data_IF_756067308597
#
_entry.id   IF_756067308597
#
_cell.length_a   1.000
_cell.length_b   1.000
_cell.length_c   1.000
_cell.angle_alpha   90.00
_cell.angle_beta   90.00
_cell.angle_gamma   90.00
#
_symmetry.space_group_name_H-M   'P 1'
#
loop_
_entity.id
_entity.type
_entity.pdbx_description
1 polymer ?
#
# COMPACT_ATOMS: atom_id res chain seq x y z
N UNK A 1 38.38 12.08 -58.36
CA UNK A 1 38.86 11.39 -56.93
C UNK A 1 38.25 12.38 -55.76
N UNK A 2 37.13 12.06 -55.48
CA UNK A 2 37.26 11.36 -54.19
C UNK A 2 37.73 11.77 -52.66
N UNK A 3 36.26 11.82 -52.02
CA UNK A 3 36.67 11.87 -50.13
C UNK A 3 36.83 13.37 -49.65
N UNK A 4 36.23 14.13 -48.62
CA UNK A 4 35.28 13.55 -47.60
C UNK A 4 35.25 14.70 -46.94
N UNK A 5 34.21 15.62 -46.06
CA UNK A 5 33.45 14.91 -44.71
C UNK A 5 32.32 15.87 -44.80
N UNK A 6 30.86 14.82 -44.52
CA UNK A 6 29.71 15.29 -44.16
C UNK A 6 29.80 16.61 -42.60
N UNK A 7 29.32 16.95 -42.36
CA UNK A 7 29.14 18.06 -40.99
C UNK A 7 27.39 18.10 -41.29
N UNK A 8 26.49 16.86 -40.73
CA UNK A 8 25.31 17.35 -40.55
C UNK A 8 25.50 17.59 -39.21
N UNK A 9 24.65 18.71 -39.28
CA UNK A 9 23.62 19.30 -37.95
C UNK A 9 22.73 18.22 -37.04
N UNK A 10 23.60 17.81 -35.95
CA UNK A 10 22.43 16.65 -35.21
C UNK A 10 21.35 17.72 -34.78
N UNK A 11 20.14 17.74 -35.04
CA UNK A 11 19.21 18.39 -34.02
C UNK A 11 18.57 17.19 -33.47
N UNK A 12 19.03 17.07 -31.82
CA UNK A 12 18.35 16.53 -31.01
C UNK A 12 16.91 16.67 -31.32
N UNK A 13 15.67 15.97 -30.99
CA UNK A 13 14.95 15.85 -30.65
C UNK A 13 14.58 15.80 -29.17
N UNK A 14 14.06 16.93 -28.80
CA UNK A 14 13.78 17.57 -27.11
C UNK A 14 12.78 16.55 -26.63
N UNK A 15 13.29 15.78 -25.53
CA UNK A 15 12.42 14.43 -24.97
C UNK A 15 12.56 15.08 -23.30
N UNK A 16 12.48 16.01 -23.06
CA UNK A 16 12.22 16.47 -21.38
C UNK A 16 11.33 17.74 -21.11
N UNK A 17 10.06 16.82 -21.06
CA UNK A 17 9.28 17.92 -20.44
C UNK A 17 7.72 16.97 -20.24
N UNK A 18 7.12 16.08 -19.40
CA UNK A 18 6.21 15.66 -18.88
C UNK A 18 6.42 15.15 -17.92
N UNK A 19 6.36 16.43 -16.36
CA UNK A 19 6.34 16.71 -15.10
C UNK A 19 5.86 18.12 -14.80
N UNK A 20 4.11 17.81 -15.07
CA UNK A 20 3.64 18.85 -14.84
C UNK A 20 1.75 18.64 -14.13
N UNK A 21 2.47 19.23 -12.80
CA UNK A 21 0.89 19.63 -12.06
C UNK A 21 0.04 18.93 -11.53
N UNK A 22 0.54 18.46 -10.35
CA UNK A 22 0.22 17.81 -8.98
C UNK A 22 -0.85 19.08 -9.02
N UNK A 23 -1.99 19.30 -8.51
CA UNK A 23 -2.67 20.22 -8.74
C UNK A 23 -3.41 19.55 -7.07
N UNK A 24 -3.63 20.15 -5.70
CA UNK A 24 -3.94 19.54 -4.67
C UNK A 24 -5.52 19.49 -4.70
N UNK A 25 -6.27 18.51 -4.09
CA UNK A 25 -7.82 18.10 -4.51
C UNK A 25 -7.91 18.23 -2.94
N UNK A 26 -9.54 18.88 -2.56
CA UNK A 26 -10.13 18.75 -1.27
C UNK A 26 -10.19 17.13 -1.04
N UNK A 27 -9.55 16.94 0.37
CA UNK A 27 -10.35 15.71 1.01
C UNK A 27 -11.82 15.72 0.86
N UNK A 28 -12.61 15.19 0.33
CA UNK A 28 -13.71 14.16 0.48
C UNK A 28 -13.89 13.25 1.65
N UNK A 29 -14.41 13.92 3.07
CA UNK A 29 -14.81 13.30 4.05
C UNK A 29 -15.85 12.18 4.27
N UNK A 30 -15.05 11.05 4.13
CA UNK A 30 -16.02 9.31 4.00
C UNK A 30 -17.36 9.20 4.56
N UNK A 31 -17.87 10.30 5.39
CA UNK A 31 -19.20 10.77 5.48
C UNK A 31 -20.47 10.09 4.64
N UNK A 32 -20.28 9.81 3.27
CA UNK A 32 -21.30 9.86 2.09
C UNK A 32 -21.94 8.67 2.28
N UNK A 33 -21.17 7.46 2.51
CA UNK A 33 -21.62 6.05 2.55
C UNK A 33 -22.28 5.36 3.29
N UNK A 34 -22.97 6.20 4.77
CA UNK A 34 -23.48 5.91 5.69
C UNK A 34 -22.95 4.92 6.49
N UNK A 35 -21.82 4.69 6.70
CA UNK A 35 -20.71 3.44 7.56
C UNK A 35 -20.54 4.39 9.28
N UNK A 36 -21.50 4.27 9.74
CA UNK A 36 -21.45 4.89 11.37
C UNK A 36 -20.68 4.32 12.35
N UNK A 37 -19.10 5.07 12.38
CA UNK A 37 -18.20 4.69 13.25
C UNK A 37 -18.56 4.91 14.53
N UNK A 38 -19.47 4.06 15.33
CA UNK A 38 -19.17 3.85 17.13
C UNK A 38 -18.32 4.50 17.78
N UNK A 39 -17.79 5.46 18.32
CA UNK A 39 -17.12 6.18 19.30
C UNK A 39 -16.68 4.84 20.17
N UNK A 40 -15.72 3.72 20.23
CA UNK A 40 -16.13 2.93 21.33
C UNK A 40 -15.55 3.35 22.79
N UNK A 41 -16.76 3.56 23.40
CA UNK A 41 -16.86 4.35 24.95
C UNK A 41 -16.25 3.29 25.60
N UNK A 42 -15.00 3.67 26.62
CA UNK A 42 -14.28 3.28 27.49
C UNK A 42 -15.19 1.67 28.45
N UNK A 43 -14.69 0.69 28.04
CA UNK A 43 -15.01 -0.69 29.18
C UNK A 43 -14.51 -0.55 30.37
N UNK A 44 -15.72 -0.45 31.33
CA UNK A 44 -15.07 -0.39 33.05
C UNK A 44 -15.15 -1.91 33.49
N UNK A 45 -14.01 -1.81 34.09
CA UNK A 45 -13.31 -3.42 34.55
C UNK A 45 -14.32 -3.97 35.70
N UNK A 46 -14.97 -5.56 34.97
CA UNK A 46 -15.67 -5.57 36.15
C UNK A 46 -14.71 -6.34 37.60
N UNK A 47 -15.54 -6.21 38.81
CA UNK A 47 -14.76 -6.72 40.01
C UNK A 47 -14.56 -7.92 40.09
N UNK A 48 -13.55 -8.59 40.22
CA UNK A 48 -13.39 -9.98 40.53
C UNK A 48 -12.72 -9.78 42.12
N UNK A 49 -13.77 -10.83 43.19
CA UNK A 49 -13.43 -11.14 44.35
C UNK A 49 -11.99 -11.90 44.79
N UNK A 50 -11.46 -10.74 45.63
CA UNK A 50 -9.91 -10.87 45.91
C UNK A 50 -10.10 -12.45 47.04
N UNK A 51 -10.22 -13.69 46.79
CA UNK A 51 -10.05 -14.38 48.01
C UNK A 51 -8.32 -14.29 48.60
N UNK A 52 -8.33 -14.05 49.88
CA UNK A 52 -7.11 -13.58 51.02
C UNK A 52 -6.35 -14.51 51.79
N UNK A 53 -5.49 -15.35 51.26
CA UNK A 53 -4.89 -16.25 51.94
C UNK A 53 -3.96 -15.25 53.50
N UNK A 54 -3.61 -15.67 54.29
CA UNK A 54 -2.94 -14.82 55.47
C UNK A 54 -0.89 -15.31 55.60
N UNK A 55 -0.57 -14.81 54.56
CA UNK A 55 1.25 -14.62 54.75
C UNK A 55 1.36 -12.95 54.35
N UNK A 56 2.58 -12.68 55.45
CA UNK A 56 2.95 -11.71 55.14
C UNK A 56 3.32 -11.42 53.52
N UNK A 57 2.86 -9.68 52.95
CA UNK A 57 3.44 -9.10 51.91
C UNK A 57 4.55 -8.88 51.75
N UNK A 58 5.79 -9.85 51.27
CA UNK A 58 6.95 -9.26 50.45
C UNK A 58 6.36 -8.87 49.13
N UNK A 59 6.78 -7.50 48.94
CA UNK A 59 6.27 -6.64 47.36
C UNK A 59 6.43 -7.82 46.50
N UNK A 60 5.49 -7.78 45.24
CA UNK A 60 6.03 -8.43 44.14
C UNK A 60 7.60 -8.34 43.69
N UNK A 61 8.01 -9.36 44.00
CA UNK A 61 9.48 -9.89 43.59
C UNK A 61 8.77 -9.69 42.04
N UNK A 62 9.99 -9.31 40.99
CA UNK A 62 9.64 -9.49 39.81
C UNK A 62 10.24 -10.71 39.37
N UNK A 63 9.03 -11.51 38.34
CA UNK A 63 9.02 -13.14 38.38
C UNK A 63 10.36 -13.71 37.71
N UNK A 64 11.14 -14.29 38.68
CA UNK A 64 12.27 -15.17 38.21
C UNK A 64 12.08 -15.75 37.05
N UNK A 65 13.08 -14.79 35.52
CA UNK A 65 12.40 -15.49 34.11
C UNK A 65 11.64 -14.15 33.37
N UNK A 66 11.52 -13.04 33.70
CA UNK A 66 11.20 -11.78 33.53
C UNK A 66 12.22 -11.60 32.39
N UNK A 67 11.93 -12.12 30.61
CA UNK A 67 12.76 -12.01 29.75
C UNK A 67 12.74 -10.11 29.36
N UNK A 68 13.99 -10.09 29.76
CA UNK A 68 14.44 -8.47 29.60
C UNK A 68 15.38 -8.56 28.39
N UNK A 69 15.12 -7.75 27.04
CA UNK A 69 15.11 -7.16 25.72
C UNK A 69 13.90 -6.68 25.40
N UNK A 70 14.25 -6.19 23.79
CA UNK A 70 13.73 -5.24 23.03
C UNK A 70 13.72 -3.83 22.87
N UNK A 71 13.43 -2.93 22.19
CA UNK A 71 13.97 -1.65 22.38
C UNK A 71 12.26 -1.66 22.85
N UNK A 72 11.96 -0.62 23.71
CA UNK A 72 10.77 0.19 23.76
C UNK A 72 9.65 -0.90 24.39
N UNK A 73 10.02 -2.00 25.53
CA UNK A 73 9.33 -2.64 25.91
C UNK A 73 9.61 -2.25 27.89
N UNK A 74 9.72 -1.34 27.82
CA UNK A 74 9.94 -0.60 29.24
C UNK A 74 8.43 -0.45 30.00
N UNK A 75 7.04 -0.51 29.04
CA UNK A 75 6.08 -0.26 29.67
C UNK A 75 5.30 0.73 29.27
N UNK A 76 6.41 1.96 28.78
CA UNK A 76 5.70 2.65 28.63
C UNK A 76 5.00 2.83 26.66
N UNK A 77 3.55 3.85 26.57
CA UNK A 77 3.47 4.00 25.76
C UNK A 77 3.86 4.28 24.66
N UNK A 78 3.16 3.73 23.29
CA UNK A 78 4.01 3.33 22.21
C UNK A 78 3.52 5.21 21.21
N UNK A 79 4.49 5.75 20.99
CA UNK A 79 4.25 6.75 20.19
C UNK A 79 4.26 6.46 18.63
N UNK A 80 3.03 6.78 18.07
CA UNK A 80 3.35 6.58 16.33
C UNK A 80 3.11 7.65 15.77
N UNK A 81 4.51 8.50 15.77
CA UNK A 81 5.09 9.50 14.99
C UNK A 81 6.59 9.85 14.62
N UNK A 82 6.70 10.34 13.45
CA UNK A 82 8.03 10.92 13.09
C UNK A 82 9.11 11.50 14.34
N UNK A 83 10.66 10.55 14.05
CA UNK A 83 11.25 11.17 15.11
C UNK A 83 12.54 12.02 14.32
N UNK A 84 12.50 11.83 13.22
CA UNK A 84 13.72 13.06 12.45
C UNK A 84 13.21 13.36 11.18
N UNK A 85 13.47 14.52 10.60
CA UNK A 85 14.18 14.73 9.47
C UNK A 85 13.69 13.63 8.08
N UNK A 86 14.43 12.41 8.79
CA UNK A 86 14.66 11.25 7.76
C UNK A 86 13.46 10.58 7.71
N UNK A 87 13.05 10.01 9.24
CA UNK A 87 11.15 9.89 9.54
C UNK A 87 10.35 10.34 8.57
N UNK A 88 10.09 11.99 8.57
CA UNK A 88 9.49 12.99 8.15
C UNK A 88 9.62 12.60 6.27
N UNK A 89 10.72 12.68 6.22
CA UNK A 89 10.73 12.42 4.01
C UNK A 89 10.63 10.87 3.81
N UNK A 90 10.88 10.29 4.51
CA UNK A 90 10.25 8.39 4.43
C UNK A 90 9.22 8.67 4.52
N UNK A 91 8.50 8.88 5.40
CA UNK A 91 6.60 8.60 5.21
C UNK A 91 6.09 9.63 4.65
N UNK A 92 6.59 10.22 4.36
CA UNK A 92 6.05 11.73 3.42
C UNK A 92 6.14 11.41 2.09
N UNK A 93 7.23 10.49 1.51
CA UNK A 93 7.26 9.98 0.37
C UNK A 93 6.62 8.50 0.05
N UNK A 94 6.38 7.68 1.03
CA UNK A 94 5.60 6.60 1.22
C UNK A 94 3.76 7.07 1.29
N UNK A 95 3.52 8.29 1.93
CA UNK A 95 1.89 8.63 1.27
C UNK A 95 1.90 9.90 0.02
N UNK A 96 3.26 9.98 -0.37
CA UNK A 96 2.62 10.10 -2.13
C UNK A 96 2.64 9.11 -2.84
N UNK A 97 3.18 7.72 -2.82
CA UNK A 97 2.94 6.79 -3.26
C UNK A 97 1.82 6.20 -3.14
N UNK A 98 0.84 6.04 -1.74
CA UNK A 98 -0.53 5.79 -1.06
C UNK A 98 -1.29 6.67 -2.25
N UNK A 99 -1.09 7.77 -2.35
CA UNK A 99 -2.14 8.79 -3.22
C UNK A 99 -2.19 8.30 -4.15
N UNK A 100 -1.05 8.06 -4.70
CA UNK A 100 -1.12 7.79 -6.27
C UNK A 100 -1.58 6.06 -6.58
N UNK A 101 -1.76 5.37 -5.85
CA UNK A 101 -2.66 4.10 -5.88
C UNK A 101 -3.78 3.95 -5.66
N UNK A 102 -3.92 4.89 -4.40
CA UNK A 102 -5.59 5.02 -4.13
C UNK A 102 -6.49 5.81 -5.22
N UNK A 103 -5.67 6.76 -5.98
CA UNK A 103 -5.80 7.31 -7.10
C UNK A 103 -6.21 6.41 -8.35
N UNK A 104 -5.32 5.74 -8.36
CA UNK A 104 -5.23 4.93 -9.59
C UNK A 104 -6.16 3.98 -9.68
N UNK A 105 -6.08 3.39 -8.26
CA UNK A 105 -7.06 2.27 -8.28
C UNK A 105 -8.67 2.82 -8.54
N UNK A 106 -9.62 3.98 -8.22
CA UNK A 106 -10.68 4.81 -7.96
C UNK A 106 -10.66 5.20 -9.62
N UNK A 107 -9.80 5.25 -10.31
CA UNK A 107 -9.91 6.15 -11.70
C UNK A 107 -10.01 5.18 -12.50
N UNK A 108 -9.31 3.76 -12.55
CA UNK A 108 -9.33 2.87 -13.22
C UNK A 108 -10.62 2.10 -13.22
N UNK A 109 -11.25 2.13 -12.13
CA UNK A 109 -12.72 2.00 -11.76
C UNK A 109 -13.88 2.18 -12.25
N UNK A 110 -13.62 3.56 -12.49
CA UNK A 110 -14.47 4.27 -12.81
C UNK A 110 -14.08 4.64 -14.48
N UNK A 111 -13.20 4.21 -15.23
CA UNK A 111 -12.99 4.58 -15.95
C UNK A 111 -13.50 3.62 -17.12
N UNK A 112 -13.04 2.55 -16.96
CA UNK A 112 -13.68 1.23 -17.45
C UNK A 112 -15.05 0.51 -17.19
N UNK A 113 -15.80 0.23 -17.69
CA UNK A 113 -17.33 -0.29 -17.93
C UNK A 113 -16.67 -1.79 -17.81
N UNK A 114 -17.83 -2.32 -17.33
CA UNK A 114 -17.95 -4.05 -16.69
C UNK A 114 -17.69 -4.68 -18.17
N UNK A 115 -18.03 -4.06 -19.61
CA UNK A 115 -17.59 -5.40 -20.56
C UNK A 115 -16.09 -5.47 -20.89
N UNK A 116 -15.35 -4.62 -20.35
CA UNK A 116 -14.18 -4.09 -21.31
C UNK A 116 -13.12 -5.10 -20.01
N UNK A 117 -13.93 -4.61 -19.20
CA UNK A 117 -13.23 -5.84 -17.94
C UNK A 117 -13.59 -7.41 -18.12
N UNK A 118 -15.02 -7.84 -18.75
CA UNK A 118 -15.44 -9.50 -19.07
C UNK A 118 -14.76 -9.82 -19.89
N UNK A 119 -14.43 -8.64 -20.99
CA UNK A 119 -13.27 -8.66 -22.17
C UNK A 119 -12.19 -9.32 -22.01
N UNK A 120 -11.72 -8.78 -21.21
CA UNK A 120 -10.28 -9.70 -20.55
C UNK A 120 -10.84 -11.03 -19.39
N UNK A 121 -11.29 -11.03 -19.36
CA UNK A 121 -11.76 -12.52 -18.44
C UNK A 121 -11.90 -11.70 -16.78
N UNK A 122 -12.22 -10.79 -16.71
CA UNK A 122 -12.13 -10.18 -15.16
C UNK A 122 -13.93 -9.84 -14.93
N UNK A 123 -13.92 -11.13 -14.59
CA UNK A 123 -15.65 -11.25 -13.59
C UNK A 123 -15.59 -10.02 -12.90
N UNK A 124 -16.54 -10.17 -12.12
CA UNK A 124 -17.47 -9.24 -10.77
C UNK A 124 -16.72 -9.59 -9.45
N UNK A 125 -16.17 -10.45 -9.37
CA UNK A 125 -15.26 -10.81 -8.29
C UNK A 125 -14.00 -9.88 -8.23
N UNK A 126 -13.76 -10.30 -9.54
CA UNK A 126 -12.11 -9.63 -9.71
C UNK A 126 -12.35 -7.77 -9.28
N UNK A 127 -13.15 -7.52 -10.02
CA UNK A 127 -13.25 -5.98 -10.00
C UNK A 127 -13.91 -5.79 -7.97
N UNK A 128 -14.68 -6.78 -7.77
CA UNK A 128 -14.64 -6.33 -6.72
C UNK A 128 -13.62 -6.42 -5.37
N UNK A 129 -12.33 -7.09 -5.52
CA UNK A 129 -11.28 -7.23 -5.39
C UNK A 129 -10.33 -6.32 -5.88
N UNK A 130 -10.69 -5.67 -6.65
CA UNK A 130 -10.12 -4.35 -6.93
C UNK A 130 -10.39 -2.90 -6.53
N UNK A 131 -12.17 -3.11 -6.32
CA UNK A 131 -12.46 -2.13 -5.23
C UNK A 131 -12.28 -2.27 -3.95
N UNK A 132 -11.75 -3.54 -3.24
CA UNK A 132 -11.38 -4.11 -1.75
C UNK A 132 -9.97 -3.63 -1.73
N UNK A 133 -9.20 -3.51 -3.00
CA UNK A 133 -7.84 -2.78 -2.93
C UNK A 133 -7.49 -1.23 -2.38
N UNK A 134 -8.61 -1.12 -3.51
CA UNK A 134 -8.66 0.43 -3.19
C UNK A 134 -8.87 0.96 -1.96
N UNK A 135 -9.77 0.43 -1.37
CA UNK A 135 -10.38 0.57 0.08
C UNK A 135 -9.29 0.66 1.38
N UNK A 136 -8.29 -0.38 0.92
CA UNK A 136 -6.91 -0.91 2.16
C UNK A 136 -6.40 0.58 1.91
N UNK A 137 -5.95 1.39 0.59
CA UNK A 137 -5.45 2.40 0.27
C UNK A 137 -5.69 3.25 0.81
N UNK A 138 -7.15 3.45 1.28
CA UNK A 138 -7.57 4.68 2.06
C UNK A 138 -6.70 4.33 3.92
N UNK A 139 -6.64 3.22 4.22
CA UNK A 139 -6.11 2.74 5.17
C UNK A 139 -4.80 3.27 5.86
N UNK A 140 -4.03 2.85 4.14
CA UNK A 140 -2.48 3.42 4.40
C UNK A 140 -1.94 4.83 4.17
N UNK A 141 -2.69 5.44 3.74
CA UNK A 141 -2.77 7.05 3.80
C UNK A 141 -3.27 7.48 4.81
N UNK A 142 -4.44 6.85 5.50
CA UNK A 142 -4.62 7.29 6.82
C UNK A 142 -3.72 7.19 7.88
N UNK A 143 -3.19 6.12 8.22
CA UNK A 143 -2.16 5.80 9.11
C UNK A 143 -0.81 6.59 8.58
N UNK A 144 -0.41 6.70 7.27
CA UNK A 144 0.60 7.37 7.28
C UNK A 144 0.60 8.72 7.78
N UNK A 145 -0.56 9.68 7.25
CA UNK A 145 -1.09 11.07 7.50
C UNK A 145 -1.60 11.27 9.29
N UNK A 146 -1.67 10.25 9.70
CA UNK A 146 -1.86 10.40 11.58
C UNK A 146 -0.07 10.86 11.72
N UNK A 147 1.01 10.23 11.13
CA UNK A 147 2.03 9.38 11.66
C UNK A 147 3.07 10.66 11.43
N UNK A 148 2.27 11.72 10.04
CA UNK A 148 3.07 12.98 9.97
C UNK A 148 2.05 13.67 10.84
N UNK A 149 1.01 14.18 11.17
CA UNK A 149 0.47 14.71 11.52
C UNK A 149 -0.20 16.03 10.69
N UNK A 150 -0.13 17.44 11.20
CA UNK A 150 -0.60 18.24 10.50
C UNK A 150 0.03 18.90 9.64
N UNK A 151 1.38 18.69 9.12
CA UNK A 151 2.48 18.36 7.96
C UNK A 151 2.69 17.44 6.61
N UNK A 152 1.50 16.80 7.16
CA UNK A 152 1.09 15.64 6.16
C UNK A 152 0.46 15.93 4.62
N UNK A 153 1.40 15.66 3.74
CA UNK A 153 1.34 16.11 2.37
C UNK A 153 0.14 15.86 1.79
N UNK A 154 -0.63 16.27 1.09
CA UNK A 154 -2.42 16.33 0.44
C UNK A 154 -2.00 15.30 -0.96
N UNK A 155 -3.07 15.05 -1.03
CA UNK A 155 -3.73 14.03 -2.24
C UNK A 155 -3.09 15.23 -3.73
N UNK A 156 -2.72 14.71 -4.53
CA UNK A 156 -2.61 15.53 -5.74
C UNK A 156 -3.52 14.73 -6.77
N UNK A 157 -3.53 16.00 -8.01
CA UNK A 157 -4.13 15.23 -9.08
C UNK A 157 -3.13 14.46 -9.94
N UNK A 158 -3.49 13.38 -10.58
CA UNK A 158 -2.28 12.48 -11.66
C UNK A 158 -2.82 12.27 -12.85
N UNK A 159 -1.91 12.20 -14.21
CA UNK A 159 -2.38 11.89 -15.18
C UNK A 159 -1.71 10.69 -15.50
N UNK A 160 -2.47 9.33 -15.26
CA UNK A 160 -1.83 7.87 -15.78
C UNK A 160 -1.96 7.93 -17.17
N UNK A 161 -1.13 7.54 -17.76
CA UNK A 161 -1.18 7.52 -19.53
C UNK A 161 -1.14 6.22 -19.66
N UNK A 162 -2.56 5.71 -19.16
CA UNK A 162 -2.47 4.28 -19.80
C UNK A 162 -3.89 4.53 -20.75
N UNK A 163 -3.86 3.70 -21.69
CA UNK A 163 -4.89 3.39 -22.79
C UNK A 163 -5.97 2.31 -22.99
N UNK A 164 -5.77 1.34 -21.72
CA UNK A 164 -7.02 0.04 -21.59
C UNK A 164 -6.75 -0.71 -20.57
N UNK A 165 -7.81 -1.19 -19.82
CA UNK A 165 -7.65 -1.90 -18.64
C UNK A 165 -6.90 -2.86 -18.24
N UNK A 166 -6.02 -3.11 -19.18
CA UNK A 166 -4.81 -4.35 -19.13
C UNK A 166 -3.50 -3.61 -18.57
N UNK A 167 -3.78 -2.17 -19.54
CA UNK A 167 -2.12 -1.22 -19.14
C UNK A 167 -2.42 -0.74 -17.62
N UNK A 168 -3.49 -0.30 -17.47
CA UNK A 168 -4.10 -0.08 -15.83
C UNK A 168 -3.85 -0.92 -14.72
N UNK A 169 -3.85 -2.24 -15.02
CA UNK A 169 -4.08 -3.48 -14.12
C UNK A 169 -2.02 -3.42 -14.48
N UNK A 170 -1.71 -3.39 -15.20
CA UNK A 170 -0.03 -3.27 -15.79
C UNK A 170 0.90 -2.07 -14.51
N UNK A 171 0.13 -1.20 -14.75
CA UNK A 171 0.79 0.37 -14.06
C UNK A 171 0.15 -0.23 -12.61
N UNK A 172 -1.03 -0.68 -12.47
CA UNK A 172 -1.03 -0.90 -10.49
C UNK A 172 -0.26 -2.02 -9.98
N UNK A 173 -0.12 -3.08 -11.01
CA UNK A 173 1.00 -4.04 -10.37
C UNK A 173 2.85 -3.56 -10.35
N UNK A 174 2.96 -2.63 -11.17
CA UNK A 174 4.13 -1.08 -11.32
C UNK A 174 4.50 -0.44 -9.82
N UNK A 175 3.54 0.20 -9.29
CA UNK A 175 3.51 0.62 -8.64
C UNK A 175 3.69 0.46 -7.06
N UNK A 176 2.55 -0.66 -7.41
CA UNK A 176 2.71 -1.17 -5.73
C UNK A 176 4.00 -2.00 -5.12
N UNK A 177 5.09 -2.33 -6.86
CA UNK A 177 6.33 -3.11 -6.24
C UNK A 177 6.94 -1.72 -5.49
N UNK A 178 6.99 -0.21 -6.79
CA UNK A 178 7.54 0.70 -6.51
C UNK A 178 7.64 1.20 -5.04
N UNK A 179 6.27 0.94 -4.59
CA UNK A 179 6.08 1.36 -2.99
C UNK A 179 6.23 0.40 -2.21
N UNK A 180 6.09 -0.94 -2.76
CA UNK A 180 6.76 -1.77 -1.34
C UNK A 180 8.59 -1.90 -1.56
N UNK A 181 9.07 -2.04 -2.64
CA UNK A 181 10.54 -1.72 -2.19
C UNK A 181 11.10 -0.86 -2.10
N UNK A 182 10.09 0.76 -2.22
CA UNK A 182 10.72 1.88 -1.61
C UNK A 182 10.84 2.13 -0.06
N UNK A 183 9.84 1.65 0.45
CA UNK A 183 9.48 1.42 1.67
C UNK A 183 10.86 0.28 2.56
N UNK A 184 10.75 -0.53 2.05
CA UNK A 184 11.66 -1.50 2.72
C UNK A 184 13.03 -0.75 2.16
N UNK A 185 13.50 -0.77 1.25
CA UNK A 185 14.55 0.39 1.36
C UNK A 185 14.85 0.92 2.55
N UNK A 186 14.11 2.03 3.17
CA UNK A 186 14.36 3.00 4.33
C UNK A 186 14.24 2.29 5.70
N UNK A 187 13.02 1.28 5.54
CA UNK A 187 12.32 0.83 6.72
C UNK A 187 13.09 0.42 7.91
N UNK A 188 14.21 0.09 7.80
CA UNK A 188 15.51 -0.13 9.05
C UNK A 188 16.00 1.10 9.53
N UNK A 189 16.01 2.11 8.84
CA UNK A 189 16.65 3.52 8.74
C UNK A 189 15.91 4.31 9.91
N UNK A 190 14.59 4.04 10.06
CA UNK A 190 13.85 4.80 10.23
C UNK A 190 14.09 5.12 11.85
N UNK A 191 13.92 6.55 13.16
CA UNK A 191 14.01 6.60 14.32
C UNK A 191 13.21 5.53 14.91
N UNK A 192 11.79 6.07 14.58
CA UNK A 192 10.96 5.32 15.56
C UNK A 192 10.18 4.21 15.18
N UNK A 193 10.95 3.24 16.06
CA UNK A 193 10.03 1.83 15.78
C UNK A 193 9.14 1.62 15.43
N UNK A 194 7.67 2.58 16.62
CA UNK A 194 6.26 1.71 16.54
C UNK A 194 5.83 2.39 15.00
N UNK A 195 6.59 3.66 14.72
CA UNK A 195 6.20 4.15 13.32
C UNK A 195 6.56 2.99 12.52
N UNK A 196 7.93 2.91 12.10
CA UNK A 196 8.37 1.92 11.37
C UNK A 196 7.39 0.36 11.32
N UNK A 197 7.14 0.25 12.21
CA UNK A 197 6.23 -1.34 12.46
C UNK A 197 4.59 -1.16 11.66
N UNK A 198 3.85 0.35 12.19
CA UNK A 198 2.73 0.19 11.41
C UNK A 198 2.94 0.25 9.69
N UNK A 199 4.38 1.17 9.44
CA UNK A 199 4.66 0.91 8.02
C UNK A 199 5.03 -0.36 7.38
N UNK A 200 5.29 -1.02 8.39
CA UNK A 200 5.55 -2.48 7.51
C UNK A 200 4.29 -3.54 7.73
N UNK A 201 3.35 -3.05 8.26
CA UNK A 201 1.96 -3.33 8.08
C UNK A 201 1.24 -3.06 7.39
N UNK A 202 1.29 -1.63 6.72
CA UNK A 202 0.96 -1.03 5.53
C UNK A 202 1.27 -1.71 4.53
N UNK A 203 2.86 -1.60 4.47
CA UNK A 203 3.19 -1.93 3.15
C UNK A 203 3.34 -4.05 2.69
N UNK A 204 2.99 -4.37 4.11
CA UNK A 204 2.71 -5.62 3.61
C UNK A 204 1.16 -6.06 3.04
N UNK A 205 0.36 -5.04 2.94
CA UNK A 205 -0.98 -5.11 2.43
C UNK A 205 -0.26 -4.94 1.02
N UNK A 206 0.32 -3.60 0.25
CA UNK A 206 0.56 -3.13 -1.04
C UNK A 206 1.37 -4.77 -1.74
N UNK A 207 2.03 -5.71 -0.73
CA UNK A 207 2.92 -7.15 -1.08
C UNK A 207 1.92 -7.89 -1.72
N UNK A 208 1.19 -8.15 -0.90
CA UNK A 208 -0.63 -8.67 -0.73
C UNK A 208 -1.12 -8.11 -2.43
N UNK A 209 -1.22 -7.42 -2.66
CA UNK A 209 -2.17 -6.76 -3.81
C UNK A 209 -0.98 -6.66 -5.12
N UNK A 210 0.53 -6.80 -4.74
CA UNK A 210 1.47 -6.64 -6.21
C UNK A 210 1.18 -8.73 -6.27
N UNK A 211 1.07 -9.45 -5.34
CA UNK A 211 1.01 -10.72 -5.57
C UNK A 211 -0.74 -10.74 -6.34
N UNK A 212 -2.02 -10.41 -6.04
CA UNK A 212 -2.99 -10.11 -6.96
C UNK A 212 -2.90 -9.98 -7.69
N UNK A 213 -2.28 -8.67 -8.23
CA UNK A 213 -2.12 -7.95 -9.20
C UNK A 213 -1.51 -8.68 -10.24
N UNK A 214 -0.67 -9.68 -10.22
CA UNK A 214 0.48 -10.35 -10.81
C UNK A 214 -0.64 -11.65 -10.95
N UNK A 215 -1.28 -11.85 -9.95
CA UNK A 215 -2.19 -13.17 -10.68
C UNK A 215 -3.36 -12.66 -11.49
N UNK A 216 -4.19 -11.71 -11.60
CA UNK A 216 -4.81 -11.03 -12.54
C UNK A 216 -4.64 -10.83 -13.53
N UNK A 217 -3.24 -10.41 -13.90
CA UNK A 217 -2.46 -10.14 -15.18
C UNK A 217 -2.23 -11.73 -16.43
N UNK A 218 -1.82 -12.41 -15.54
CA UNK A 218 -1.79 -13.86 -15.74
C UNK A 218 -2.94 -14.64 -16.11
N UNK A 219 -3.88 -13.94 -15.18
CA UNK A 219 -5.51 -14.93 -15.34
C UNK A 219 -5.94 -14.32 -16.93
N UNK A 220 -5.84 -13.00 -17.18
CA UNK A 220 -6.25 -12.60 -18.52
C UNK A 220 -5.11 -12.87 -19.74
N UNK A 221 -3.94 -13.21 -19.65
CA UNK A 221 -3.61 -13.80 -20.69
C UNK A 221 -3.96 -15.79 -21.03
N UNK A 222 -4.05 -16.15 -19.44
CA UNK A 222 -4.17 -17.57 -20.20
C UNK A 222 -6.18 -17.76 -20.55
N UNK A 223 -6.65 -16.93 -19.85
CA UNK A 223 -7.98 -16.84 -20.34
C UNK A 223 -8.29 -16.54 -21.76
N UNK A 224 -7.41 -16.07 -22.65
CA UNK A 224 -7.27 -15.53 -24.12
C UNK A 224 -5.96 -16.60 -24.81
N UNK A 225 -5.18 -16.73 -24.31
CA UNK A 225 -4.22 -17.61 -24.93
C UNK A 225 -4.89 -19.07 -25.59
N UNK A 226 -5.80 -19.78 -24.87
CA UNK A 226 -5.80 -21.50 -24.59
C UNK A 226 -4.51 -21.68 -24.42
N UNK A 227 -3.73 -21.05 -23.66
CA UNK A 227 -2.47 -21.70 -23.28
C UNK A 227 -2.90 -22.86 -22.01
N UNK A 228 -3.09 -24.13 -21.73
CA UNK A 228 -3.59 -25.16 -20.97
C UNK A 228 -2.37 -25.54 -20.39
N UNK A 229 -1.92 -25.20 -19.50
CA UNK A 229 -0.99 -25.36 -18.33
C UNK A 229 -0.59 -26.85 -18.71
N UNK A 230 0.32 -27.43 -19.17
CA UNK A 230 0.59 -29.25 -19.02
C UNK A 230 1.54 -29.55 -18.12
N UNK A 231 1.31 -30.35 -17.48
CA UNK A 231 2.55 -30.92 -16.43
C UNK A 231 3.49 -31.68 -17.41
N UNK A 232 4.54 -32.01 -16.94
CA UNK A 232 5.95 -32.46 -17.71
C UNK A 232 5.21 -33.90 -18.40
N UNK A 233 3.99 -34.29 -18.15
CA UNK A 233 3.81 -35.61 -19.18
C UNK A 233 2.47 -35.03 -20.08
N UNK A 234 2.32 -33.37 -19.97
CA UNK A 234 1.19 -33.10 -21.16
C UNK A 234 -0.34 -32.91 -20.63
N UNK A 235 -0.58 -33.53 -19.39
CA UNK A 235 -1.97 -33.34 -18.75
C UNK A 235 -1.89 -32.70 -18.20
N UNK A 236 -3.17 -31.94 -18.52
CA UNK A 236 -3.89 -30.33 -17.98
C UNK A 236 -3.98 -30.80 -16.70
N UNK A 237 -3.45 -29.65 -16.25
CA UNK A 237 -4.19 -29.07 -14.60
C UNK A 237 -5.54 -29.24 -14.65
N UNK A 238 -5.99 -30.28 -14.23
CA UNK A 238 -7.21 -30.28 -13.81
C UNK A 238 -7.51 -30.05 -12.03
N UNK A 239 -8.18 -29.15 -12.09
CA UNK A 239 -8.59 -29.42 -10.50
C UNK A 239 -10.01 -29.83 -10.60
N UNK A 240 -10.51 -30.87 -9.68
CA UNK A 240 -11.26 -32.02 -9.63
C UNK A 240 -12.64 -31.09 -8.67
#
# INVERSE_FOLDING_TARGET
MLHSIFGFGLRLPLVLTLLSRARAVPFHDGNALGLGYERADSVSASSGRLVRLPGRRRGPRPAAGALHGGIGTDGAAPVYRVQSDFDYQSLALALYQEWIELDLFHWGLAAYSVDEFEFDGLNAEHRFLLQHMAEQEVGCATVLTNMLGPQAPRQCSYSCPVSNEREFLDINLQLTRWGEAGVYGFLLHLDSPPATQLLLQSITIEARQQMILCQLNVAGWYGRSGIKLRDARGQRFGVT
#
